data_IF_311797731924
#
_entry.id   IF_311797731924
#
_cell.length_a   1.000
_cell.length_b   1.000
_cell.length_c   1.000
_cell.angle_alpha   90.00
_cell.angle_beta   90.00
_cell.angle_gamma   90.00
#
_symmetry.space_group_name_H-M   'P 1'
#
loop_
_entity.id
_entity.type
_entity.pdbx_description
1 polymer ?
#
# COMPACT_ATOMS: atom_id res chain seq x y z
N UNK A 1 5.33 -20.52 3.01
CA UNK A 1 6.30 -20.69 1.65
C UNK A 1 7.10 -20.05 2.24
N UNK A 2 8.26 -20.38 2.96
CA UNK A 2 8.96 -19.66 4.49
C UNK A 2 10.78 -19.05 3.50
N UNK A 3 10.29 -18.92 1.87
CA UNK A 3 11.20 -18.85 1.27
C UNK A 3 11.94 -17.04 1.50
N UNK A 4 12.82 -16.94 1.74
CA UNK A 4 13.47 -15.55 2.15
C UNK A 4 14.26 -15.14 0.65
N UNK A 5 14.02 -13.51 0.57
CA UNK A 5 14.79 -12.71 -0.20
C UNK A 5 15.95 -12.00 0.07
N UNK A 6 16.60 -11.41 -0.67
CA UNK A 6 17.57 -10.36 -0.57
C UNK A 6 16.91 -8.78 -0.95
N UNK A 7 17.40 -7.83 -0.42
CA UNK A 7 16.84 -6.45 -0.52
C UNK A 7 17.01 -6.18 -2.28
N UNK A 8 17.79 -6.74 -2.88
CA UNK A 8 18.12 -6.54 -4.16
C UNK A 8 16.83 -7.35 -4.79
N UNK A 9 16.60 -8.58 -4.53
CA UNK A 9 15.50 -9.15 -5.02
C UNK A 9 14.05 -8.70 -4.73
N UNK A 10 14.14 -8.20 -3.93
CA UNK A 10 12.39 -7.68 -3.37
C UNK A 10 12.77 -6.17 -4.27
N UNK A 11 13.57 -5.48 -4.09
CA UNK A 11 14.16 -4.03 -5.01
C UNK A 11 13.28 -4.40 -6.80
N UNK A 12 14.17 -5.53 -7.14
CA UNK A 12 13.64 -5.55 -8.15
C UNK A 12 12.19 -6.03 -8.91
N UNK A 13 11.80 -6.86 -7.80
CA UNK A 13 10.27 -7.34 -8.09
C UNK A 13 9.39 -6.58 -7.62
N UNK A 14 9.23 -5.35 -6.85
CA UNK A 14 8.52 -4.23 -6.99
C UNK A 14 9.42 -2.87 -7.51
N UNK A 15 10.06 -3.51 -8.76
CA UNK A 15 10.60 -1.95 -9.61
C UNK A 15 10.99 -0.79 -9.02
N UNK A 16 11.86 -1.00 -7.98
CA UNK A 16 12.31 0.24 -7.27
C UNK A 16 13.81 -0.30 -7.09
N UNK A 17 14.83 1.25 -6.89
CA UNK A 17 16.13 1.10 -6.47
C UNK A 17 16.04 0.37 -5.17
N UNK A 18 17.37 -0.53 -4.54
CA UNK A 18 17.43 -0.86 -3.27
C UNK A 18 17.62 0.40 -2.17
N UNK A 19 17.92 1.52 -2.99
CA UNK A 19 18.22 2.79 -2.08
C UNK A 19 16.80 3.27 -1.28
N UNK A 20 15.25 3.42 -2.74
CA UNK A 20 14.34 3.44 -2.08
C UNK A 20 13.81 2.82 -1.15
N UNK A 21 13.76 1.56 -1.22
CA UNK A 21 13.92 0.35 -0.02
C UNK A 21 14.45 1.11 1.11
N UNK A 22 15.55 0.99 1.33
CA UNK A 22 16.21 1.57 2.59
C UNK A 22 15.53 2.80 3.18
N UNK A 23 15.32 3.72 2.32
CA UNK A 23 14.48 4.96 2.40
C UNK A 23 13.49 4.71 3.09
N UNK A 24 12.31 3.98 2.22
CA UNK A 24 11.05 3.60 2.96
C UNK A 24 10.92 3.16 4.41
N UNK A 25 12.42 2.00 4.38
CA UNK A 25 12.39 1.05 5.88
C UNK A 25 12.45 2.82 6.73
N UNK A 26 13.38 3.25 6.59
CA UNK A 26 13.96 4.01 7.42
C UNK A 26 13.08 5.39 7.73
N UNK A 27 12.49 5.67 6.96
CA UNK A 27 11.60 6.51 7.43
C UNK A 27 9.54 5.84 7.33
N UNK A 28 9.93 4.68 8.20
CA UNK A 28 8.40 3.68 8.62
C UNK A 28 7.76 3.65 7.49
N UNK A 29 7.98 3.94 6.25
CA UNK A 29 6.74 3.78 5.04
C UNK A 29 6.36 2.31 4.53
N UNK A 30 8.21 1.52 5.02
CA UNK A 30 7.72 0.03 4.91
C UNK A 30 8.44 -0.51 6.22
N UNK A 31 7.70 -1.25 6.66
CA UNK A 31 7.59 -2.14 7.83
C UNK A 31 8.08 -3.70 7.32
N UNK A 32 9.20 -4.15 7.09
CA UNK A 32 9.60 -5.66 6.64
C UNK A 32 9.22 -6.32 7.96
N UNK A 33 8.87 -7.56 7.53
CA UNK A 33 8.19 -8.96 8.15
C UNK A 33 9.35 -9.42 9.33
N UNK A 34 10.46 -9.75 8.82
CA UNK A 34 11.48 -10.21 9.09
C UNK A 34 12.34 -9.28 10.47
N UNK A 35 12.72 -9.48 11.63
CA UNK A 35 13.30 -8.45 12.29
C UNK A 35 14.86 -8.17 11.80
N UNK A 36 15.60 -7.17 12.61
CA UNK A 36 16.63 -7.42 11.90
C UNK A 36 17.39 -8.33 12.91
N UNK A 37 18.66 -8.88 12.13
CA UNK A 37 19.62 -9.47 13.26
C UNK A 37 20.96 -8.94 13.07
N UNK A 38 21.88 -8.23 13.83
CA UNK A 38 22.89 -7.51 14.25
C UNK A 38 23.87 -8.66 13.67
N UNK A 39 24.66 -7.87 12.54
CA UNK A 39 26.12 -8.70 12.09
C UNK A 39 25.76 -9.17 10.55
N UNK A 40 23.96 -9.74 10.54
CA UNK A 40 23.50 -10.17 8.74
C UNK A 40 22.72 -9.53 8.24
N UNK A 41 22.74 -9.84 7.29
CA UNK A 41 22.02 -8.98 6.07
C UNK A 41 20.33 -9.56 6.50
N UNK A 42 19.55 -8.12 6.65
CA UNK A 42 17.98 -8.30 6.56
C UNK A 42 17.49 -9.51 5.39
N UNK A 43 16.87 -10.67 5.69
CA UNK A 43 15.83 -11.20 4.84
C UNK A 43 14.39 -10.72 4.77
N UNK A 44 13.69 -10.79 3.64
CA UNK A 44 12.49 -10.52 3.48
C UNK A 44 11.66 -11.61 3.14
N UNK A 45 10.29 -11.05 3.07
CA UNK A 45 8.98 -12.04 2.53
C UNK A 45 8.87 -12.17 0.72
N UNK A 46 8.26 -12.73 0.67
CA UNK A 46 7.28 -12.65 -0.69
C UNK A 46 5.63 -11.78 -0.26
N UNK A 47 5.46 -11.56 0.89
CA UNK A 47 4.65 -10.39 1.50
C UNK A 47 5.32 -9.03 1.46
N UNK A 48 6.42 -8.99 1.92
CA UNK A 48 7.14 -8.00 2.14
C UNK A 48 7.30 -7.37 0.55
N UNK A 49 7.37 -8.29 -0.39
CA UNK A 49 7.56 -7.57 -2.02
C UNK A 49 6.02 -7.13 -2.48
N UNK A 50 5.31 -7.87 -2.17
CA UNK A 50 3.68 -7.46 -2.45
C UNK A 50 3.61 -6.06 -1.68
N UNK A 51 3.57 -5.84 -0.72
CA UNK A 51 3.56 -4.55 0.04
C UNK A 51 4.39 -3.28 -0.73
N UNK A 52 5.86 -3.64 -0.66
CA UNK A 52 6.39 -2.69 -1.50
C UNK A 52 6.05 -2.47 -3.18
N UNK A 53 5.65 -3.38 -3.82
CA UNK A 53 5.46 -3.32 -4.71
C UNK A 53 3.61 -2.13 -4.98
N UNK A 54 2.83 -2.51 -3.77
CA UNK A 54 2.06 -1.78 -3.93
C UNK A 54 2.09 -0.02 -3.26
N UNK A 55 3.36 -0.38 -2.60
CA UNK A 55 3.60 1.32 -2.39
C UNK A 55 3.87 2.17 -3.54
N UNK A 56 5.20 1.09 -4.25
CA UNK A 56 5.57 1.29 -5.29
C UNK A 56 4.84 1.74 -6.61
N UNK A 57 3.45 1.31 -7.01
CA UNK A 57 2.23 1.69 -7.64
C UNK A 57 1.58 2.65 -7.51
N UNK A 58 1.30 2.71 -6.16
CA UNK A 58 -0.02 4.49 -5.62
C UNK A 58 1.17 5.59 -5.84
N UNK A 59 2.64 5.40 -5.73
CA UNK A 59 3.47 6.38 -5.58
C UNK A 59 3.87 6.91 -7.24
N UNK A 60 3.77 5.67 -7.91
CA UNK A 60 3.90 6.28 -9.22
C UNK A 60 2.04 6.81 -9.86
N UNK A 61 1.17 6.45 -8.99
CA UNK A 61 -0.19 7.53 -9.39
C UNK A 61 -0.24 8.79 -8.33
N UNK A 62 1.22 9.11 -7.75
CA UNK A 62 0.97 10.49 -7.10
C UNK A 62 0.69 10.37 -5.18
N UNK A 63 0.42 9.28 -5.32
CA UNK A 63 0.06 8.74 -3.73
C UNK A 63 1.36 9.30 -2.45
N UNK A 64 1.34 9.74 -1.84
CA UNK A 64 2.44 9.70 -0.89
C UNK A 64 2.67 8.30 -0.13
N UNK A 65 4.04 7.76 -0.33
CA UNK A 65 4.26 6.59 0.25
C UNK A 65 3.95 6.18 1.68
N UNK A 66 3.81 7.63 2.49
CA UNK A 66 3.50 7.51 3.86
C UNK A 66 1.64 7.43 3.87
N UNK A 67 0.83 7.77 3.05
CA UNK A 67 -0.38 7.54 3.42
C UNK A 67 -0.29 6.26 2.74
N UNK A 68 0.03 5.67 1.68
CA UNK A 68 -0.34 4.20 0.85
C UNK A 68 -0.14 3.61 2.25
N UNK A 69 1.15 3.59 3.28
CA UNK A 69 1.78 2.39 4.53
C UNK A 69 0.66 2.31 5.30
N UNK A 70 -0.38 3.32 5.42
CA UNK A 70 -1.18 2.80 6.66
C UNK A 70 -2.46 2.10 5.88
N UNK A 71 -2.74 1.62 4.52
CA UNK A 71 -3.46 0.89 4.07
C UNK A 71 -3.01 -0.72 3.82
N UNK A 72 -1.53 -0.74 3.93
CA UNK A 72 -1.12 -2.01 3.19
C UNK A 72 -1.31 -3.47 4.27
N UNK A 73 -1.51 -3.14 5.21
CA UNK A 73 -2.27 -4.04 6.28
C UNK A 73 -3.38 -4.92 6.31
N UNK A 74 -3.93 -4.58 5.21
CA UNK A 74 -5.11 -5.34 4.36
C UNK A 74 -4.85 -6.18 3.66
N UNK A 75 -3.55 -6.07 3.07
CA UNK A 75 -2.58 -6.97 1.83
C UNK A 75 -2.69 -8.72 2.31
N UNK A 76 -1.84 -8.88 3.80
CA UNK A 76 -1.83 -9.73 4.63
C UNK A 76 -2.90 -10.31 4.10
N UNK A 77 -4.22 -9.69 4.61
CA UNK A 77 -5.78 -10.66 4.60
C UNK A 77 -6.37 -10.81 3.57
N UNK A 78 -5.70 -11.08 1.96
CA UNK A 78 -6.28 -10.75 0.77
C UNK A 78 -7.32 -11.91 0.35
N UNK A 79 -6.65 -13.34 0.99
CA UNK A 79 -7.32 -14.71 0.44
C UNK A 79 -8.72 -14.19 -0.08
N UNK A 80 -9.01 -14.65 -0.98
CA UNK A 80 -10.83 -14.35 -1.62
C UNK A 80 -11.41 -13.15 -1.66
N UNK A 81 -10.71 -11.97 -1.40
CA UNK A 81 -11.02 -10.34 -1.23
C UNK A 81 -11.48 -9.38 -2.23
N UNK A 82 -10.50 -10.20 -3.49
CA UNK A 82 -10.30 -9.21 -4.79
C UNK A 82 -9.03 -9.23 -5.64
N UNK A 83 -9.55 -8.87 -6.25
CA UNK A 83 -8.06 -8.17 -7.38
C UNK A 83 -7.58 -6.56 -7.53
N UNK A 84 -8.44 -5.88 -6.81
CA UNK A 84 -7.96 -4.48 -7.21
C UNK A 84 -7.95 -3.95 -5.62
N UNK A 85 -7.15 -3.42 -5.44
CA UNK A 85 -6.46 -2.13 -3.93
C UNK A 85 -7.07 -0.84 -4.62
N UNK A 86 -7.66 -0.52 -3.43
CA UNK A 86 -8.39 0.62 -3.66
C UNK A 86 -8.11 1.55 -3.01
N UNK A 87 -7.65 2.68 -2.95
CA UNK A 87 -7.43 4.02 -1.80
C UNK A 87 -8.32 5.14 -1.95
N UNK A 88 -9.35 5.23 -1.61
CA UNK A 88 -10.41 6.21 -1.58
C UNK A 88 -9.93 7.77 -0.61
N UNK A 89 -9.89 8.63 -1.17
CA UNK A 89 -10.09 10.04 -0.49
C UNK A 89 -11.47 10.70 -0.32
N UNK A 90 -11.60 11.11 0.91
CA UNK A 90 -13.40 11.00 1.42
C UNK A 90 -13.04 12.61 2.10
N UNK A 91 -13.87 13.13 2.15
CA UNK A 91 -13.95 14.63 2.82
C UNK A 91 -14.93 14.33 4.61
N UNK A 92 -14.53 14.97 5.18
CA UNK A 92 -15.23 15.00 6.72
C UNK A 92 -14.98 16.30 6.87
N UNK A 93 -16.58 17.12 6.85
CA UNK A 93 -16.79 17.76 7.65
C UNK A 93 -16.81 18.71 9.23
N UNK A 94 -15.89 19.47 9.46
CA UNK A 94 -15.96 19.15 10.81
C UNK A 94 -16.90 20.36 11.17
N UNK A 95 -17.92 20.11 11.97
CA UNK A 95 -18.68 20.98 12.48
C UNK A 95 -17.94 22.12 13.51
N UNK A 96 -17.81 23.42 13.40
CA UNK A 96 -17.55 24.21 14.20
C UNK A 96 -18.22 24.34 15.40
N UNK A 97 -17.48 24.16 17.04
CA UNK A 97 -17.78 23.84 18.33
C UNK A 97 -17.69 25.37 18.58
N UNK A 98 -19.10 25.93 19.44
CA UNK A 98 -18.75 27.14 19.62
C UNK A 98 -17.16 27.41 20.59
N UNK A 99 -16.92 26.83 20.85
CA UNK A 99 -15.49 26.73 21.82
C UNK A 99 -14.24 26.99 20.63
N UNK A 100 -14.30 27.18 19.41
CA UNK A 100 -13.02 27.25 18.71
C UNK A 100 -14.23 27.40 17.11
N UNK A 101 -14.53 28.88 16.78
CA UNK A 101 -15.66 29.18 15.38
C UNK A 101 -14.55 29.18 14.31
N UNK A 102 -12.87 29.19 14.36
CA UNK A 102 -11.67 28.66 13.24
C UNK A 102 -11.87 27.22 13.11
N UNK A 103 -12.26 26.52 13.47
CA UNK A 103 -12.11 25.05 13.28
C UNK A 103 -13.48 24.15 12.02
N UNK A 104 -14.31 25.19 11.73
CA UNK A 104 -15.06 25.10 11.00
C UNK A 104 -14.06 24.78 9.20
N UNK A 105 -14.22 23.59 8.98
CA UNK A 105 -13.47 22.95 7.27
C UNK A 105 -13.70 21.52 7.46
N UNK A 106 -12.81 21.46 6.00
CA UNK A 106 -13.00 19.93 5.76
C UNK A 106 -11.66 19.55 5.81
N UNK A 107 -11.81 17.92 6.22
CA UNK A 107 -10.39 17.48 6.22
C UNK A 107 -10.42 16.21 5.53
N UNK A 108 -9.58 15.43 4.34
CA UNK A 108 -9.34 14.95 3.61
C UNK A 108 -9.05 13.58 4.83
N UNK A 109 -9.57 12.40 4.53
CA UNK A 109 -9.55 11.39 5.11
C UNK A 109 -8.58 10.38 3.86
N UNK A 110 -8.49 9.27 4.34
CA UNK A 110 -8.03 7.75 2.90
C UNK A 110 -8.77 7.04 4.14
N UNK A 111 -8.90 5.87 3.23
CA UNK A 111 -9.64 4.43 3.15
C UNK A 111 -9.00 3.99 2.15
N UNK A 112 -8.14 2.43 2.49
CA UNK A 112 -8.01 1.45 2.28
C UNK A 112 -8.97 0.47 1.47
N UNK A 113 -9.24 -0.30 0.78
CA UNK A 113 -10.19 -1.42 0.54
C UNK A 113 -9.65 -2.38 -0.33
N UNK A 114 -9.68 -3.53 0.10
CA UNK A 114 -9.49 -4.67 -1.50
C UNK A 114 -11.29 -5.41 -2.04
N UNK A 115 -11.24 -4.89 -2.82
CA UNK A 115 -12.27 -4.91 -3.47
C UNK A 115 -12.04 -6.47 -5.13
N UNK A 116 -13.43 -6.88 -5.46
CA UNK A 116 -13.88 -7.25 -6.59
C UNK A 116 -13.67 -6.23 -8.20
N UNK A 117 -13.39 -6.64 -9.06
CA UNK A 117 -13.43 -5.59 -9.97
C UNK A 117 -15.04 -5.02 -10.24
N UNK A 118 -16.16 -6.21 -10.09
CA UNK A 118 -17.41 -5.41 -10.11
C UNK A 118 -17.40 -4.29 -9.30
N UNK A 119 -17.14 -4.28 -8.11
CA UNK A 119 -17.35 -3.23 -6.80
C UNK A 119 -16.80 -2.06 -7.21
N UNK A 120 -15.98 -1.76 -7.99
CA UNK A 120 -15.44 -0.28 -8.24
C UNK A 120 -16.15 0.92 -8.26
N UNK A 121 -17.08 0.32 -9.73
CA UNK A 121 -18.38 1.16 -10.15
C UNK A 121 -19.37 1.48 -8.51
N UNK A 122 -19.19 0.46 -7.36
CA UNK A 122 -19.89 1.42 -6.18
C UNK A 122 -19.45 2.32 -5.47
N UNK A 123 -17.85 2.28 -5.38
CA UNK A 123 -17.04 3.74 -5.25
C UNK A 123 -16.78 4.62 -5.72
N UNK A 124 -17.07 4.32 -7.37
CA UNK A 124 -17.13 5.65 -8.12
C UNK A 124 -18.45 6.35 -7.84
N UNK A 125 -19.53 5.40 -7.44
CA UNK A 125 -20.84 6.05 -7.46
C UNK A 125 -21.14 6.74 -5.85
N UNK A 126 -20.51 6.60 -4.85
CA UNK A 126 -20.33 7.10 -3.54
C UNK A 126 -20.04 8.87 -3.76
N UNK A 127 -21.05 9.63 -3.16
CA UNK A 127 -21.07 10.90 -3.57
C UNK A 127 -20.07 11.57 -2.60
N UNK A 128 -19.13 10.54 -1.30
CA UNK A 128 -18.54 10.95 -0.05
C UNK A 128 -17.03 10.78 -0.73
N UNK A 129 -16.63 10.30 -1.81
CA UNK A 129 -15.34 10.09 -2.43
C UNK A 129 -15.07 10.88 -3.66
N UNK A 130 -14.24 11.77 -3.29
CA UNK A 130 -13.32 12.91 -3.96
C UNK A 130 -12.73 12.35 -5.13
N UNK A 131 -11.66 11.51 -4.62
CA UNK A 131 -10.85 10.91 -5.77
C UNK A 131 -10.59 9.42 -5.39
N UNK A 132 -10.33 8.62 -5.97
CA UNK A 132 -9.44 7.25 -5.55
C UNK A 132 -8.59 6.59 -6.65
N UNK A 133 -8.12 6.11 -6.38
CA UNK A 133 -6.54 5.33 -7.07
C UNK A 133 -6.78 3.93 -6.84
N UNK A 134 -6.26 2.90 -7.70
CA UNK A 134 -6.65 1.16 -7.76
C UNK A 134 -5.45 1.26 -8.53
N UNK A 135 -5.01 -0.14 -8.16
CA UNK A 135 -3.69 -1.32 -8.35
C UNK A 135 -4.64 -2.82 -8.50
N UNK A 136 -4.09 -3.00 -9.38
CA UNK A 136 -4.46 -4.67 -9.88
C UNK A 136 -3.39 -5.71 -9.40
N UNK A 137 -3.93 -6.07 -7.78
CA UNK A 137 -3.57 -6.65 -7.33
C UNK A 137 -2.57 -8.54 -7.67
N UNK A 138 -3.54 -9.00 -8.31
CA UNK A 138 -3.03 -10.31 -9.60
C UNK A 138 -2.43 -9.66 -10.20
N UNK A 139 -2.20 -8.56 -11.04
CA UNK A 139 -1.03 -8.45 -11.95
C UNK A 139 0.25 -8.14 -10.91
N UNK A 140 0.17 -7.21 -9.99
CA UNK A 140 1.03 -7.11 -9.16
C UNK A 140 1.63 -8.28 -8.59
N UNK A 141 1.17 -9.63 -8.26
CA UNK A 141 1.55 -10.88 -7.92
C UNK A 141 1.93 -11.49 -9.25
N UNK A 142 1.27 -11.42 -9.83
CA UNK A 142 1.94 -12.36 -11.08
C UNK A 142 3.33 -11.64 -11.13
N UNK A 143 3.86 -10.64 -11.63
CA UNK A 143 5.14 -10.24 -11.69
C UNK A 143 5.87 -10.18 -10.67
N UNK A 144 5.33 -10.20 -9.47
CA UNK A 144 6.31 -10.19 -8.41
C UNK A 144 6.50 -11.56 -8.22
N UNK A 145 5.99 -12.90 -8.40
CA UNK A 145 5.87 -13.95 -8.45
C UNK A 145 6.97 -14.63 -9.34
N UNK A 146 6.61 -14.21 -10.56
CA UNK A 146 7.75 -14.05 -11.61
C UNK A 146 9.03 -13.87 -11.71
N UNK A 147 9.37 -12.29 -11.24
CA UNK A 147 10.49 -11.89 -10.86
C UNK A 147 11.28 -12.39 -9.81
N UNK A 148 10.58 -12.88 -8.56
CA UNK A 148 11.37 -13.88 -7.92
C UNK A 148 11.27 -15.48 -7.66
N UNK A 149 11.34 -16.16 -9.17
CA UNK A 149 11.06 -17.30 -9.40
C UNK A 149 10.17 -18.24 -8.61
N UNK A 150 8.96 -17.82 -8.26
CA UNK A 150 8.53 -18.68 -7.43
C UNK A 150 6.97 -19.39 -8.23
N UNK A 151 6.75 -20.84 -8.14
CA UNK A 151 5.59 -21.70 -9.09
C UNK A 151 4.35 -20.99 -8.69
#
# INVERSE_FOLDING_TARGET
MDQEFTIQQIADAAQLTRYQVEAWISRGHFKPENPVEPGKARKFTYEDAIVLGAIAEFSRLGLSPAVVSMHTTQLRFREGRGALFVISMFFRQVSATEANPNIAGEIDLTSGSIVPTAEVASIVADPKVRAFAVVNLEQLEQRVRASLGIA
#
